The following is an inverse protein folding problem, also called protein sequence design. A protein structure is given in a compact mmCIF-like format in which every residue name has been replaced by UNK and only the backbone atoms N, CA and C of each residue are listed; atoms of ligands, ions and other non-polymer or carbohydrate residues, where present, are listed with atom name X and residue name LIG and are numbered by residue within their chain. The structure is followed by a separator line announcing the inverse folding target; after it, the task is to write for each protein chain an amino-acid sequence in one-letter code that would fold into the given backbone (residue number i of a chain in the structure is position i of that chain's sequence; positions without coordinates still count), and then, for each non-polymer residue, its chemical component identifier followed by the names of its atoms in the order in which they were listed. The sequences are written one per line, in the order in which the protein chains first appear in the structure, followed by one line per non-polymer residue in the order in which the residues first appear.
data_IF_779430195798
#
_entry.id   IF_779430195798
#
_cell.length_a   1.000
_cell.length_b   1.000
_cell.length_c   1.000
_cell.angle_alpha   90.00
_cell.angle_beta   90.00
_cell.angle_gamma   90.00
#
_symmetry.space_group_name_H-M   'P 1'
#
loop_
_entity.id
_entity.type
_entity.pdbx_description
1 polymer ?
#
# COMPACT_ATOMS: atom_id res chain seq x y z
N UNK A 1 -33.18 15.23 31.43
CA UNK A 1 -33.68 16.11 32.13
C UNK A 1 -32.70 16.47 32.85
N UNK A 2 -32.78 17.36 33.39
CA UNK A 2 -31.42 17.86 34.15
C UNK A 2 -32.54 18.15 35.64
N UNK A 3 -31.73 18.09 36.35
CA UNK A 3 -32.21 18.28 38.07
C UNK A 3 -31.53 18.43 39.31
N UNK A 4 -31.52 19.93 39.31
CA UNK A 4 -31.36 20.61 40.90
C UNK A 4 -30.62 19.50 42.24
N UNK A 5 -29.42 19.38 42.26
CA UNK A 5 -28.63 18.14 43.51
C UNK A 5 -29.32 18.40 44.71
N UNK A 6 -29.31 19.85 45.10
CA UNK A 6 -29.90 20.17 46.82
C UNK A 6 -31.36 19.92 46.63
N UNK A 7 -32.12 20.34 45.63
CA UNK A 7 -33.38 19.72 45.59
C UNK A 7 -34.66 19.03 45.33
N UNK A 8 -33.85 18.32 44.26
CA UNK A 8 -34.44 17.56 43.54
C UNK A 8 -35.36 17.55 42.56
N UNK A 9 -35.91 18.95 42.44
CA UNK A 9 -36.64 19.90 41.55
C UNK A 9 -36.30 19.30 39.82
N UNK A 10 -37.08 19.47 39.43
CA UNK A 10 -37.11 19.38 37.59
C UNK A 10 -36.29 20.90 37.08
N UNK A 11 -35.51 21.28 36.87
CA UNK A 11 -35.06 22.33 36.10
C UNK A 11 -35.84 22.88 34.83
N UNK A 12 -35.33 21.50 34.14
CA UNK A 12 -35.64 21.14 32.91
C UNK A 12 -35.69 19.74 32.00
N UNK A 13 -36.64 19.61 30.73
CA UNK A 13 -36.86 18.45 30.27
C UNK A 13 -36.41 18.94 28.76
N UNK A 14 -35.47 18.61 27.73
CA UNK A 14 -35.30 18.40 26.88
C UNK A 14 -34.77 17.42 25.89
N UNK A 15 -35.73 17.68 24.71
CA UNK A 15 -35.63 16.43 23.68
C UNK A 15 -34.36 15.87 23.30
N UNK A 16 -34.01 14.65 23.05
CA UNK A 16 -32.45 14.62 22.63
C UNK A 16 -32.58 14.03 21.23
N UNK A 17 -33.45 14.28 20.46
CA UNK A 17 -33.86 14.09 19.05
C UNK A 17 -34.20 14.92 18.06
N UNK A 18 -34.24 15.38 17.39
CA UNK A 18 -34.90 16.09 16.20
C UNK A 18 -36.36 16.11 16.28
N UNK A 19 -36.92 17.24 16.13
CA UNK A 19 -38.37 16.96 16.12
C UNK A 19 -39.09 16.40 14.74
N UNK A 20 -38.26 16.73 13.71
CA UNK A 20 -38.72 15.82 12.09
C UNK A 20 -37.91 14.31 11.89
N UNK A 21 -37.27 13.80 12.59
CA UNK A 21 -36.40 12.47 12.86
C UNK A 21 -37.59 11.52 12.78
N UNK A 22 -38.20 10.90 11.80
CA UNK A 22 -38.81 9.70 11.54
C UNK A 22 -38.42 8.22 12.83
N UNK A 23 -37.24 8.44 12.83
CA UNK A 23 -36.48 7.12 13.66
C UNK A 23 -36.39 7.81 15.03
N UNK A 24 -36.64 8.85 15.62
CA UNK A 24 -36.32 9.32 16.98
C UNK A 24 -35.16 8.60 17.28
N UNK A 25 -33.74 9.19 16.41
CA UNK A 25 -32.18 8.86 16.40
C UNK A 25 -32.18 9.68 17.94
N UNK A 26 -30.97 9.04 18.43
CA UNK A 26 -30.58 9.77 19.46
C UNK A 26 -29.59 10.93 19.17
N UNK A 27 -29.87 11.96 19.53
CA UNK A 27 -28.39 13.28 19.27
C UNK A 27 -27.39 12.89 20.08
N UNK A 28 -26.03 12.79 19.81
CA UNK A 28 -24.93 11.78 20.01
C UNK A 28 -23.69 13.84 20.07
N UNK A 29 -23.56 14.28 21.39
CA UNK A 29 -22.82 15.39 21.56
C UNK A 29 -21.38 15.37 21.91
N UNK A 30 -21.01 13.81 22.42
CA UNK A 30 -19.28 13.51 22.95
C UNK A 30 -18.93 12.66 21.93
N UNK A 31 -18.18 12.59 21.39
CA UNK A 31 -17.27 11.46 20.37
C UNK A 31 -16.16 10.55 21.30
N UNK A 32 -16.18 9.65 21.36
CA UNK A 32 -14.66 8.69 22.39
C UNK A 32 -13.88 8.46 21.56
N UNK A 33 -12.36 9.06 21.58
CA UNK A 33 -11.38 8.42 21.17
C UNK A 33 -10.58 7.28 21.60
N UNK A 34 -10.65 6.23 20.96
CA UNK A 34 -10.42 5.12 21.75
C UNK A 34 -9.16 4.27 21.16
N UNK A 35 -8.23 3.77 21.36
CA UNK A 35 -7.23 3.21 21.05
C UNK A 35 -7.48 1.78 21.08
N UNK A 36 -8.54 1.19 21.72
CA UNK A 36 -8.66 -0.35 21.44
C UNK A 36 -10.25 -0.19 22.18
N UNK A 37 -11.40 -1.04 21.18
CA UNK A 37 -12.23 -1.16 22.19
C UNK A 37 -12.16 -2.20 23.19
N UNK A 38 -12.55 -1.15 24.28
CA UNK A 38 -12.89 -2.02 25.62
C UNK A 38 -14.22 -2.60 25.89
N UNK A 39 -14.39 -3.38 26.90
CA UNK A 39 -15.54 -4.72 26.54
C UNK A 39 -16.77 -3.33 27.68
N UNK A 40 -16.57 -2.39 27.59
CA UNK A 40 -17.28 -1.29 28.20
C UNK A 40 -17.70 0.00 27.81
N UNK A 41 -18.03 0.91 28.32
CA UNK A 41 -17.94 1.93 27.95
C UNK A 41 -16.45 2.84 27.60
N UNK A 42 -15.56 2.88 28.15
CA UNK A 42 -14.05 2.97 27.65
C UNK A 42 -13.23 1.63 27.06
N UNK A 43 -12.64 2.67 26.70
CA UNK A 43 -11.67 2.04 25.58
C UNK A 43 -10.60 1.55 26.30
N UNK A 44 -9.43 0.56 25.98
CA UNK A 44 -8.02 0.37 26.53
C UNK A 44 -7.10 1.25 25.95
N UNK A 45 -6.59 1.63 26.25
CA UNK A 45 -5.43 2.73 26.39
C UNK A 45 -3.47 2.22 26.51
N UNK A 46 -2.63 2.30 25.95
CA UNK A 46 -1.33 2.10 25.58
C UNK A 46 -0.88 1.55 27.55
N UNK A 47 -1.04 2.22 28.57
CA UNK A 47 -0.69 2.54 29.78
C UNK A 47 -1.37 1.14 30.55
N UNK A 48 -2.54 0.84 30.15
CA UNK A 48 -3.47 -0.32 30.85
C UNK A 48 -2.79 -1.53 29.98
N UNK A 49 -2.25 -1.74 28.86
CA UNK A 49 -1.93 -2.55 27.63
C UNK A 49 -0.09 -2.98 28.16
N UNK A 50 0.38 -2.12 28.34
CA UNK A 50 1.32 -2.32 28.83
C UNK A 50 1.94 -1.94 30.41
N UNK A 51 1.21 -1.64 31.00
CA UNK A 51 1.87 -1.84 32.88
C UNK A 51 1.79 -2.63 33.05
N UNK A 52 1.22 -3.63 33.04
CA UNK A 52 1.54 -5.25 34.04
C UNK A 52 2.77 -5.39 33.80
N UNK A 53 3.44 -5.53 32.36
CA UNK A 53 4.53 -5.62 31.64
C UNK A 53 5.89 -4.72 32.60
N UNK A 54 5.25 -3.26 32.25
CA UNK A 54 6.36 -2.57 32.74
C UNK A 54 6.54 -2.59 34.28
N UNK A 55 5.45 -2.69 35.32
CA UNK A 55 5.90 -3.18 36.58
C UNK A 55 6.35 -4.26 36.83
N UNK A 56 6.43 -5.62 36.38
CA UNK A 56 7.15 -6.34 36.57
C UNK A 56 8.55 -6.24 35.87
N UNK A 57 8.91 -5.51 34.78
CA UNK A 57 10.20 -5.16 34.26
C UNK A 57 11.12 -4.24 35.20
N UNK A 58 10.56 -3.75 35.92
CA UNK A 58 11.07 -2.79 36.95
C UNK A 58 11.23 -3.76 37.96
N UNK A 59 10.32 -4.23 38.76
CA UNK A 59 10.44 -5.45 39.70
C UNK A 59 12.08 -6.33 39.46
N UNK A 60 11.79 -6.55 38.34
CA UNK A 60 13.25 -7.90 37.56
C UNK A 60 14.34 -6.83 38.14
N UNK A 61 14.25 -5.95 37.52
CA UNK A 61 15.50 -4.54 37.08
C UNK A 61 16.01 -4.50 38.58
N UNK A 62 15.34 -4.15 39.46
CA UNK A 62 15.30 -4.02 40.76
C UNK A 62 16.30 -5.34 41.66
N UNK A 63 15.56 -6.27 41.66
CA UNK A 63 16.10 -7.69 42.19
C UNK A 63 17.59 -7.88 41.68
N UNK A 64 17.80 -7.41 40.11
CA UNK A 64 19.27 -7.72 39.50
C UNK A 64 19.88 -6.40 39.93
N UNK A 65 19.56 -5.25 40.21
CA UNK A 65 20.43 -4.26 40.73
C UNK A 65 20.85 -4.92 42.11
N UNK A 66 19.88 -4.74 43.02
CA UNK A 66 20.16 -5.09 44.20
C UNK A 66 20.77 -6.52 44.98
N UNK A 67 20.80 -7.42 43.63
CA UNK A 67 21.73 -8.92 43.96
C UNK A 67 23.17 -7.99 43.71
N UNK A 68 23.18 -7.11 42.68
CA UNK A 68 24.64 -7.14 42.01
C UNK A 68 25.36 -6.07 43.23
N UNK A 69 24.55 -5.09 43.88
CA UNK A 69 25.06 -4.68 44.98
C UNK A 69 25.12 -5.18 46.08
N UNK A 70 24.71 -6.14 46.87
CA UNK A 70 25.04 -7.25 47.70
C UNK A 70 25.98 -7.91 47.83
N UNK A 71 25.93 -8.30 46.38
CA UNK A 71 27.22 -9.25 46.06
C UNK A 71 28.65 -8.76 45.90
N UNK A 72 28.83 -7.16 45.34
CA UNK A 72 29.67 -6.49 45.59
C UNK A 72 30.42 -6.03 47.14
N UNK A 73 29.26 -5.82 47.85
CA UNK A 73 29.55 -5.67 48.77
C UNK A 73 28.35 -6.06 50.08
N UNK A 74 29.00 -7.37 50.81
CA UNK A 74 28.56 -8.11 51.71
C UNK A 74 28.39 -8.09 52.86
N UNK A 75 27.15 -7.51 53.17
CA UNK A 75 27.00 -7.51 54.46
C UNK A 75 26.70 -8.96 55.32
N UNK A 76 27.30 -8.96 56.53
CA UNK A 76 27.84 -10.41 57.59
C UNK A 76 27.45 -10.15 59.11
N UNK A 77 27.08 -10.96 59.68
CA UNK A 77 26.64 -11.09 61.28
C UNK A 77 28.28 -11.30 61.63
N UNK A 78 28.76 -10.59 62.77
CA UNK A 78 29.85 -10.50 63.72
C UNK A 78 29.40 -11.29 65.14
N UNK A 79 30.57 -11.78 65.57
CA UNK A 79 30.51 -12.49 66.61
C UNK A 79 30.60 -10.85 67.72
N UNK A 80 29.94 -11.12 68.73
CA UNK A 80 29.85 -9.86 69.98
C UNK A 80 30.92 -9.97 70.83
N UNK A 81 31.68 -10.66 70.93
CA UNK A 81 33.10 -10.63 71.19
C UNK A 81 34.53 -9.69 70.68
N UNK A 82 33.98 -9.61 69.14
CA UNK A 82 34.81 -9.10 68.42
C UNK A 82 35.23 -7.35 68.79
N UNK A 83 35.95 -6.99 69.37
CA UNK A 83 36.17 -5.57 69.72
C UNK A 83 37.06 -5.18 69.23
N UNK A 84 36.64 -4.26 67.67
CA UNK A 84 37.01 -3.15 66.95
C UNK A 84 37.86 -2.02 67.15
N UNK A 85 38.57 -1.50 67.60
CA UNK A 85 38.56 -0.07 68.20
C UNK A 85 38.70 1.02 67.38
N UNK A 86 36.99 1.61 67.32
CA UNK A 86 36.22 2.34 66.30
C UNK A 86 36.23 2.00 64.71
N UNK A 87 34.57 2.09 64.91
CA UNK A 87 34.18 1.46 63.34
C UNK A 87 34.36 2.39 62.45
N UNK A 88 35.39 3.65 61.97
CA UNK A 88 35.25 4.08 61.04
C UNK A 88 36.76 4.27 60.44
N UNK A 89 37.65 3.22 60.68
CA UNK A 89 39.08 3.07 60.64
C UNK A 89 38.91 2.35 58.94
N UNK A 90 39.13 3.75 57.96
CA UNK A 90 39.13 3.02 56.60
C UNK A 90 41.28 2.56 56.59
N UNK A 91 40.58 1.60 56.43
CA UNK A 91 42.76 0.25 56.31
C UNK A 91 42.70 1.30 54.68
N UNK A 92 44.04 1.82 55.11
CA UNK A 92 44.98 2.14 53.76
C UNK A 92 45.54 0.95 53.15
N UNK A 93 46.25 1.45 51.51
CA UNK A 93 46.75 0.01 50.78
C UNK A 93 48.08 -0.18 51.74
N UNK A 94 48.36 -1.11 52.15
CA UNK A 94 49.77 -1.39 52.90
C UNK A 94 49.70 -1.42 54.23
N UNK A 95 48.62 -1.17 54.87
CA UNK A 95 48.25 -1.16 56.20
C UNK A 95 47.63 -1.99 57.06
N UNK A 96 48.16 -3.00 58.59
CA UNK A 96 48.20 -3.39 59.10
C UNK A 96 47.63 -3.35 60.14
N UNK A 97 46.16 -3.24 60.26
CA UNK A 97 45.41 -3.04 61.58
C UNK A 97 45.44 -3.84 62.58
N UNK A 98 45.68 -3.91 63.66
CA UNK A 98 45.30 -5.14 64.87
C UNK A 98 43.66 -5.11 65.25
N UNK A 99 43.56 -6.49 65.17
CA UNK A 99 41.90 -6.03 65.81
C UNK A 99 42.38 -7.53 67.04
N UNK A 100 41.60 -7.26 67.83
CA UNK A 100 41.49 -8.25 69.14
C UNK A 100 40.11 -8.87 69.25
N UNK A 101 40.52 -10.50 68.70
CA UNK A 101 39.29 -11.72 68.32
C UNK A 101 39.11 -12.06 69.66
N UNK A 102 39.61 -11.97 70.86
CA UNK A 102 38.67 -12.56 72.07
C UNK A 102 38.57 -13.88 72.13
N UNK A 103 39.39 -14.67 72.18
CA UNK A 103 38.91 -16.17 72.13
C UNK A 103 38.69 -17.18 70.65
N UNK A 104 38.63 -16.06 69.73
CA UNK A 104 38.30 -16.93 68.90
C UNK A 104 40.11 -17.11 67.83
N UNK A 105 40.29 -18.07 66.98
CA UNK A 105 41.36 -18.92 66.81
C UNK A 105 41.39 -17.94 65.24
N UNK A 106 40.66 -17.55 64.22
CA UNK A 106 40.79 -16.30 63.60
C UNK A 106 39.74 -15.65 63.14
N UNK A 107 39.95 -14.18 62.75
CA UNK A 107 38.68 -13.37 61.99
C UNK A 107 37.81 -14.16 61.65
N UNK A 108 38.44 -14.71 60.46
CA UNK A 108 37.24 -15.63 59.63
C UNK A 108 36.22 -16.25 60.28
N UNK A 109 36.18 -17.01 61.07
CA UNK A 109 35.42 -17.42 62.65
C UNK A 109 34.54 -16.48 63.03
N UNK A 110 35.05 -15.14 63.00
CA UNK A 110 34.50 -14.34 63.84
C UNK A 110 33.56 -13.52 62.96
N UNK A 111 33.29 -13.38 61.77
CA UNK A 111 32.85 -12.70 60.67
C UNK A 111 32.22 -13.92 59.54
N UNK A 112 30.79 -13.90 59.49
CA UNK A 112 30.03 -14.75 58.57
C UNK A 112 29.39 -13.46 57.56
N UNK A 113 29.89 -13.96 56.50
CA UNK A 113 28.85 -12.85 55.33
C UNK A 113 27.83 -13.51 55.00
N UNK A 114 26.66 -13.02 54.71
CA UNK A 114 25.23 -13.44 54.24
C UNK A 114 25.59 -13.65 52.99
N UNK A 115 25.30 -15.20 52.58
CA UNK A 115 25.56 -15.60 50.82
C UNK A 115 24.46 -15.35 49.92
N UNK A 116 24.75 -13.74 49.39
CA UNK A 116 24.13 -13.39 48.73
C UNK A 116 24.78 -13.56 46.96
N UNK A 117 23.85 -14.52 46.15
CA UNK A 117 24.33 -14.75 45.10
C UNK A 117 24.59 -14.02 43.68
N UNK A 118 25.23 -13.98 42.91
CA UNK A 118 25.13 -13.00 41.77
C UNK A 118 23.80 -12.94 41.10
N UNK A 119 23.88 -11.94 40.57
CA UNK A 119 22.41 -11.43 39.64
C UNK A 119 22.65 -12.84 38.62
N UNK A 120 20.72 -13.20 38.77
CA UNK A 120 20.99 -14.59 38.29
C UNK A 120 20.50 -14.58 36.55
N UNK A 121 21.20 -15.35 36.02
CA UNK A 121 21.06 -15.04 34.49
C UNK A 121 19.78 -15.58 33.91
N UNK A 122 19.32 -16.25 34.28
CA UNK A 122 17.49 -16.73 34.34
C UNK A 122 17.20 -15.33 34.31
N UNK A 123 17.21 -14.92 35.53
CA UNK A 123 16.01 -13.63 35.74
C UNK A 123 16.40 -12.39 34.59
N UNK A 124 17.63 -12.45 34.40
CA UNK A 124 18.32 -11.24 33.01
C UNK A 124 17.90 -11.45 31.84
N UNK A 125 17.66 -13.13 31.22
CA UNK A 125 17.09 -13.52 30.39
C UNK A 125 15.33 -13.54 29.94
N UNK A 126 14.69 -13.50 31.49
CA UNK A 126 13.21 -12.98 31.65
C UNK A 126 12.86 -11.52 31.56
N UNK A 127 14.19 -11.11 31.80
CA UNK A 127 13.69 -9.18 31.63
C UNK A 127 14.46 -8.80 29.98
N UNK A 128 14.67 -9.56 29.78
CA UNK A 128 15.13 -9.37 27.85
C UNK A 128 13.83 -9.57 27.33
N UNK A 129 13.80 -11.05 27.58
CA UNK A 129 12.52 -11.35 26.63
C UNK A 129 11.43 -10.17 26.85
N UNK A 130 10.65 -10.07 28.15
CA UNK A 130 9.34 -9.60 28.95
C UNK A 130 9.72 -8.04 28.03
N UNK A 131 10.90 -7.01 28.03
CA UNK A 131 11.37 -5.99 27.68
C UNK A 131 11.10 -6.27 25.91
N UNK A 132 11.81 -7.27 25.25
CA UNK A 132 11.40 -7.60 23.82
C UNK A 132 9.99 -7.66 23.25
N UNK A 133 8.75 -8.53 24.23
CA UNK A 133 7.63 -8.64 23.96
C UNK A 133 6.65 -6.95 24.63
N UNK A 134 7.32 -6.55 25.44
CA UNK A 134 6.67 -4.85 25.35
C UNK A 134 6.97 -3.71 24.95
N UNK A 135 8.18 -3.96 23.43
CA UNK A 135 8.65 -3.39 22.92
C UNK A 135 7.87 -3.19 21.67
N UNK A 136 7.44 -5.01 21.13
CA UNK A 136 6.73 -5.24 19.77
C UNK A 136 4.99 -4.91 20.28
N UNK A 137 4.91 -5.01 21.22
CA UNK A 137 3.37 -4.69 21.45
C UNK A 137 3.33 -2.85 21.63
N UNK A 138 4.38 -2.31 21.62
CA UNK A 138 4.29 -0.59 21.42
C UNK A 138 4.74 -0.30 20.21
N UNK A 139 6.13 -0.89 19.09
CA UNK A 139 6.18 -0.91 18.15
C UNK A 139 5.75 -1.24 17.12
N UNK A 140 4.31 -1.99 17.20
CA UNK A 140 3.67 -1.98 16.45
C UNK A 140 3.11 -1.20 15.23
N UNK A 141 3.46 0.12 15.82
CA UNK A 141 3.02 1.57 15.08
C UNK A 141 4.55 1.91 14.12
N UNK A 142 5.90 1.64 14.11
CA UNK A 142 7.33 1.79 13.35
C UNK A 142 7.79 0.59 13.23
N UNK A 143 7.01 -0.58 12.39
CA UNK A 143 8.00 -1.55 11.64
C UNK A 143 8.71 -1.33 10.80
N UNK A 144 10.13 -0.77 11.03
CA UNK A 144 10.31 -0.42 9.71
C UNK A 144 10.72 -1.54 9.17
N UNK A 145 10.57 -1.80 7.97
CA UNK A 145 10.57 -2.67 7.00
C UNK A 145 12.07 -2.62 6.65
N UNK A 146 13.03 -3.50 7.64
CA UNK A 146 14.20 -3.91 7.13
C UNK A 146 14.12 -4.46 5.68
N UNK A 147 15.16 -4.05 5.28
CA UNK A 147 15.45 -4.72 3.64
C UNK A 147 15.67 -6.24 3.85
N UNK A 148 14.74 -6.91 3.63
CA UNK A 148 14.73 -8.39 3.70
C UNK A 148 15.21 -8.36 2.05
N UNK A 149 16.16 -9.12 1.92
CA UNK A 149 16.64 -9.59 0.56
C UNK A 149 15.90 -9.42 -1.00
N UNK A 150 16.73 -8.78 -1.52
CA UNK A 150 15.98 -8.42 -2.88
C UNK A 150 15.08 -9.25 -3.99
N UNK A 151 14.99 -10.94 -3.43
CA UNK A 151 14.67 -12.07 -3.82
C UNK A 151 12.95 -12.12 -3.32
N UNK A 152 12.35 -11.61 -1.99
CA UNK A 152 11.46 -11.85 -2.06
C UNK A 152 10.15 -11.23 -2.57
N UNK A 153 9.58 -12.70 -3.27
CA UNK A 153 7.86 -11.80 -4.38
C UNK A 153 7.58 -10.60 -3.20
N UNK A 154 7.02 -9.96 -4.43
CA UNK A 154 6.66 -8.56 -3.70
C UNK A 154 5.38 -8.82 -3.30
N UNK A 155 4.75 -9.84 -3.36
CA UNK A 155 3.27 -10.44 -2.77
C UNK A 155 3.22 -11.17 -1.82
N UNK A 156 4.22 -11.66 -1.53
CA UNK A 156 4.86 -12.47 0.19
C UNK A 156 5.85 -11.50 1.11
N UNK A 157 6.03 -9.89 0.36
CA UNK A 157 6.64 -9.07 1.05
C UNK A 157 5.50 -7.85 1.60
N UNK A 158 4.28 -7.99 0.69
CA UNK A 158 3.18 -7.36 0.89
C UNK A 158 2.46 -7.83 2.08
N UNK A 159 2.33 -9.33 1.90
CA UNK A 159 1.81 -10.08 2.84
C UNK A 159 1.95 -9.46 4.47
N UNK A 160 3.56 -9.79 4.45
CA UNK A 160 4.57 -9.95 5.80
C UNK A 160 4.13 -8.13 6.43
N UNK A 161 3.85 -7.19 5.52
CA UNK A 161 3.45 -6.06 5.43
C UNK A 161 2.30 -5.87 5.73
N UNK A 162 1.18 -6.32 5.53
CA UNK A 162 -0.38 -6.50 5.65
C UNK A 162 -0.30 -6.76 6.90
N UNK A 163 0.11 -8.14 7.31
CA UNK A 163 0.20 -8.30 8.70
C UNK A 163 1.21 -7.52 9.76
N UNK A 164 1.84 -6.91 9.41
CA UNK A 164 2.82 -6.32 10.83
C UNK A 164 1.56 -5.01 11.12
N UNK A 165 1.46 -4.30 10.09
CA UNK A 165 0.48 -3.26 9.77
C UNK A 165 -0.93 -3.24 10.40
N UNK A 166 -1.29 -4.73 11.07
CA UNK A 166 -3.43 -4.89 10.63
C UNK A 166 -3.58 -4.17 11.99
N UNK A 167 -2.70 -4.30 13.04
CA UNK A 167 -3.05 -3.70 14.17
C UNK A 167 -2.75 -1.96 14.02
N UNK A 168 -2.22 -1.63 13.46
CA UNK A 168 -1.94 -0.03 13.41
C UNK A 168 -3.03 0.82 13.00
N UNK A 169 -3.56 -0.30 11.38
CA UNK A 169 -4.96 0.35 10.35
C UNK A 169 -5.94 0.02 11.05
N UNK A 170 -5.93 -1.01 11.96
CA UNK A 170 -7.09 -1.06 12.83
C UNK A 170 -7.15 0.24 13.58
N UNK A 171 -6.41 0.68 14.47
CA UNK A 171 -6.29 1.93 15.76
C UNK A 171 -6.66 2.98 14.67
N UNK A 172 -5.41 3.21 13.17
CA UNK A 172 -6.49 4.26 12.33
C UNK A 172 -7.82 4.57 12.11
N UNK A 173 -8.01 3.35 11.87
CA UNK A 173 -9.61 3.14 11.44
C UNK A 173 -9.99 3.97 12.63
N UNK A 174 -10.66 3.18 13.59
CA UNK A 174 -11.23 3.74 14.89
C UNK A 174 -11.21 5.13 14.94
N UNK A 175 -9.49 5.30 15.39
CA UNK A 175 -9.48 7.26 15.08
C UNK A 175 -10.08 8.19 14.21
N UNK A 176 -10.11 7.47 12.75
CA UNK A 176 -11.01 7.82 11.68
C UNK A 176 -12.02 7.92 11.70
N UNK A 177 -13.36 7.16 12.10
CA UNK A 177 -14.57 6.75 12.60
C UNK A 177 -14.65 8.08 13.66
N UNK A 178 -13.75 7.92 14.59
CA UNK A 178 -14.62 9.04 15.70
C UNK A 178 -14.32 10.50 15.10
N UNK A 179 -13.03 11.12 14.25
CA UNK A 179 -13.00 11.95 13.33
C UNK A 179 -13.96 12.31 13.17
N UNK A 180 -14.54 11.03 12.08
CA UNK A 180 -16.10 11.82 11.23
C UNK A 180 -16.98 11.99 12.03
N UNK A 181 -17.40 11.13 13.07
CA UNK A 181 -18.48 11.20 14.12
C UNK A 181 -18.23 12.86 14.66
N UNK A 182 -16.73 13.22 15.56
CA UNK A 182 -16.72 14.76 15.81
C UNK A 182 -16.87 15.66 14.40
N UNK A 183 -16.39 15.50 13.39
CA UNK A 183 -16.66 16.69 12.69
C UNK A 183 -18.29 16.64 12.16
N UNK A 184 -19.20 15.44 12.14
CA UNK A 184 -20.87 15.64 12.04
C UNK A 184 -20.85 16.27 12.94
N UNK A 185 -20.96 16.12 14.03
CA UNK A 185 -21.50 16.98 15.25
C UNK A 185 -21.00 18.50 14.56
N UNK A 186 -19.53 18.75 15.31
CA UNK A 186 -19.48 20.35 14.61
C UNK A 186 -20.34 21.17 13.11
N UNK A 187 -20.59 19.93 11.97
CA UNK A 187 -20.69 20.52 11.45
C UNK A 187 -22.74 21.02 11.21
N UNK A 188 -23.23 19.79 12.39
CA UNK A 188 -24.86 20.43 12.90
C UNK A 188 -24.58 21.70 13.44
N UNK A 189 -24.00 21.54 14.61
CA UNK A 189 -23.64 22.60 15.56
C UNK A 189 -23.12 23.90 14.62
N UNK A 190 -22.64 24.00 13.58
CA UNK A 190 -22.58 24.80 12.67
C UNK A 190 -23.96 25.50 12.00
N UNK A 191 -24.55 24.62 11.93
CA UNK A 191 -25.63 24.96 11.06
C UNK A 191 -26.90 25.02 12.24
N UNK A 192 -26.53 25.09 13.34
CA UNK A 192 -28.17 25.56 14.23
C UNK A 192 -27.08 26.95 15.47
N UNK A 193 -25.87 27.08 15.25
CA UNK A 193 -25.34 28.45 15.84
C UNK A 193 -25.25 29.76 14.87
N UNK A 194 -24.85 29.50 13.58
CA UNK A 194 -24.31 30.81 12.19
C UNK A 194 -25.22 30.91 12.10
N UNK A 195 -25.49 32.19 11.88
CA UNK A 195 -26.60 33.55 11.15
C UNK A 195 -26.87 32.84 9.59
N UNK A 196 -27.83 33.39 9.41
CA UNK A 196 -27.84 33.30 7.55
C UNK A 196 -27.13 34.46 7.07
N UNK A 197 -26.54 35.65 7.59
CA UNK A 197 -25.59 36.25 7.02
C UNK A 197 -24.20 35.80 7.10
N UNK A 198 -23.93 36.16 5.53
CA UNK A 198 -22.64 35.64 5.43
C UNK A 198 -21.71 35.96 6.50
N UNK A 199 -20.55 35.43 6.70
CA UNK A 199 -19.50 35.62 7.74
C UNK A 199 -18.16 35.24 7.11
N UNK A 200 -16.96 36.66 6.56
CA UNK A 200 -16.02 36.39 5.68
C UNK A 200 -15.37 35.80 6.36
N UNK A 201 -14.47 34.69 6.23
CA UNK A 201 -13.23 34.49 6.63
C UNK A 201 -11.69 34.05 5.57
N UNK A 202 -10.52 34.52 6.04
CA UNK A 202 -9.43 34.42 5.58
C UNK A 202 -8.79 32.92 5.18
N UNK A 203 -8.31 32.43 3.66
CA UNK A 203 -7.69 31.56 3.53
C UNK A 203 -6.65 31.60 2.01
N UNK A 204 -5.75 30.81 2.64
CA UNK A 204 -4.84 30.97 1.51
C UNK A 204 -5.31 30.82 0.22
N UNK A 205 -5.03 31.84 -0.78
CA UNK A 205 -5.78 32.11 -2.04
C UNK A 205 -6.69 32.93 -2.35
N UNK A 206 -7.51 33.37 -1.14
CA UNK A 206 -8.83 34.72 -0.92
C UNK A 206 -9.01 34.56 -0.22
N UNK A 207 -10.48 35.64 0.31
CA UNK A 207 -11.53 35.50 1.03
C UNK A 207 -12.75 34.54 0.60
N UNK A 208 -13.26 33.85 1.48
CA UNK A 208 -14.62 33.19 1.75
C UNK A 208 -15.35 33.41 2.94
N UNK A 209 -16.81 33.05 2.00
CA UNK A 209 -17.67 33.17 3.40
C UNK A 209 -18.33 31.62 3.36
N UNK A 210 -18.98 31.83 4.60
CA UNK A 210 -19.84 31.12 5.20
C UNK A 210 -20.83 31.30 5.70
N UNK A 211 -22.20 30.68 5.29
CA UNK A 211 -23.39 31.08 6.52
C UNK A 211 -24.01 29.57 6.80
N UNK A 212 -25.20 29.81 7.26
CA UNK A 212 -26.04 28.59 7.76
C UNK A 212 -26.94 27.71 6.48
N UNK A 213 -27.08 28.20 5.54
CA UNK A 213 -27.56 27.61 4.43
C UNK A 213 -26.14 26.76 3.96
N UNK A 214 -24.87 27.02 4.46
CA UNK A 214 -23.92 26.22 3.65
C UNK A 214 -24.10 24.63 4.42
N UNK A 215 -24.65 24.69 5.77
CA UNK A 215 -24.59 23.35 6.40
C UNK A 215 -25.94 22.63 6.53
N UNK A 216 -26.23 22.30 5.07
CA UNK A 216 -27.28 21.61 4.87
C UNK A 216 -27.16 19.68 5.42
N UNK A 217 -28.13 19.10 5.66
CA UNK A 217 -27.77 17.84 5.90
C UNK A 217 -27.68 16.49 4.39
N UNK A 218 -27.55 17.18 3.62
CA UNK A 218 -26.82 16.64 2.07
C UNK A 218 -25.60 16.31 1.82
N UNK A 219 -25.28 17.31 3.18
CA UNK A 219 -23.28 16.79 2.89
C UNK A 219 -23.23 15.98 3.92
N UNK A 220 -22.12 15.13 3.58
CA UNK A 220 -21.51 14.57 4.74
C UNK A 220 -20.06 14.36 4.89
N UNK A 221 -19.51 15.33 5.83
CA UNK A 221 -17.83 15.28 6.46
C UNK A 221 -17.86 13.79 6.19
N UNK A 222 -16.47 13.40 5.72
CA UNK A 222 -15.44 12.19 6.15
C UNK A 222 -14.27 12.38 6.10
N UNK A 223 -12.95 12.57 6.77
CA UNK A 223 -11.18 12.28 6.59
C UNK A 223 -10.94 11.63 5.80
N UNK A 224 -10.02 12.28 4.97
CA UNK A 224 -9.67 11.55 3.61
C UNK A 224 -8.71 10.61 3.78
N UNK A 225 -8.30 10.51 4.97
CA UNK A 225 -7.18 9.49 5.37
C UNK A 225 -7.59 8.11 4.99
N UNK A 226 -6.90 7.31 4.34
CA UNK A 226 -6.97 6.01 4.53
C UNK A 226 -6.34 5.33 4.89
N UNK A 227 -6.70 4.41 6.42
CA UNK A 227 -6.36 3.51 7.03
C UNK A 227 -5.75 2.17 6.40
N UNK A 228 -5.88 1.81 5.30
CA UNK A 228 -5.34 0.81 4.89
C UNK A 228 -4.15 1.24 3.48
N UNK A 229 -3.89 2.38 3.22
CA UNK A 229 -2.86 2.33 2.68
C UNK A 229 -1.57 3.27 3.46
N UNK A 230 -1.55 3.30 4.85
CA UNK A 230 -1.57 4.05 5.66
C UNK A 230 0.33 4.61 5.41
N UNK A 231 1.13 3.74 5.29
CA UNK A 231 2.47 4.15 5.02
C UNK A 231 3.00 3.83 3.57
N UNK A 232 4.06 5.21 3.47
CA UNK A 232 4.56 5.48 2.28
C UNK A 232 5.13 4.50 1.53
N UNK A 233 5.67 3.91 2.31
CA UNK A 233 6.37 2.72 2.02
C UNK A 233 5.30 1.48 0.99
N UNK A 234 3.74 1.14 1.32
CA UNK A 234 2.73 0.25 0.60
C UNK A 234 2.39 1.32 -0.77
N UNK A 235 2.59 2.35 -0.83
CA UNK A 235 2.36 2.91 -1.69
C UNK A 235 3.95 3.43 -2.88
N UNK A 236 5.00 3.35 -1.97
CA UNK A 236 5.98 3.46 -3.15
C UNK A 236 6.35 1.68 -4.16
N UNK A 237 5.65 0.60 -2.76
CA UNK A 237 5.95 -0.63 -3.46
C UNK A 237 4.56 -0.81 -4.68
N UNK A 238 3.54 -0.23 -4.57
CA UNK A 238 2.41 -0.49 -5.29
C UNK A 238 2.99 -0.14 -7.15
N UNK A 239 3.67 1.54 -6.71
CA UNK A 239 3.78 2.39 -7.74
C UNK A 239 5.21 1.36 -8.48
N UNK A 240 6.46 0.71 -7.81
CA UNK A 240 7.44 0.06 -8.12
C UNK A 240 6.74 -1.17 -9.28
N UNK A 241 5.82 -1.62 -8.60
CA UNK A 241 5.12 -2.96 -9.21
C UNK A 241 4.25 -2.12 -10.47
N UNK A 242 3.56 -1.13 -10.29
CA UNK A 242 2.95 -0.39 -11.94
C UNK A 242 4.00 -0.23 -12.48
N UNK A 243 5.01 0.08 -12.20
CA UNK A 243 6.15 0.39 -13.25
C UNK A 243 6.93 -0.79 -14.06
N UNK A 244 6.94 -1.55 -13.06
CA UNK A 244 7.23 -2.85 -13.57
C UNK A 244 6.06 -3.73 -14.68
N UNK A 245 5.05 -3.76 -14.51
CA UNK A 245 4.13 -4.03 -15.53
C UNK A 245 3.89 -3.24 -16.78
N UNK A 246 4.15 -1.66 -16.12
CA UNK A 246 4.07 -0.98 -18.02
C UNK A 246 5.50 -1.06 -18.07
N UNK A 247 6.39 -1.13 -18.02
CA UNK A 247 7.45 -1.75 -18.82
C UNK A 247 7.72 -3.22 -19.29
N UNK A 248 6.87 -4.24 -18.98
CA UNK A 248 6.36 -5.58 -19.27
C UNK A 248 5.21 -5.34 -20.68
N UNK A 249 4.10 -4.80 -20.41
CA UNK A 249 3.50 -4.64 -21.53
C UNK A 249 2.72 -2.89 -22.07
N UNK A 250 3.84 -2.45 -22.39
CA UNK A 250 3.83 -0.73 -22.76
C UNK A 250 2.25 -0.40 -23.44
N UNK A 251 2.08 -1.49 -24.17
CA UNK A 251 0.93 -1.10 -25.19
C UNK A 251 -0.24 -1.45 -24.50
N UNK A 252 -0.61 -1.60 -23.15
CA UNK A 252 -1.50 -1.70 -22.25
C UNK A 252 -1.55 -0.50 -21.42
N UNK A 253 -0.71 0.08 -21.32
CA UNK A 253 -0.77 1.58 -20.13
C UNK A 253 -0.26 2.75 -21.13
N UNK A 254 -0.71 3.95 -20.23
CA UNK A 254 -0.63 4.81 -20.90
C UNK A 254 0.94 5.85 -19.70
N UNK A 255 2.05 4.63 -20.09
CA UNK A 255 3.52 5.68 -19.53
C UNK A 255 3.00 6.58 -19.03
N UNK A 256 2.85 7.69 -19.55
CA UNK A 256 2.96 8.86 -19.02
C UNK A 256 2.14 9.44 -17.99
N UNK A 257 0.95 8.65 -17.70
CA UNK A 257 0.25 8.67 -16.93
C UNK A 257 0.60 7.75 -15.67
N UNK A 258 1.43 6.85 -16.25
CA UNK A 258 1.86 6.17 -15.06
C UNK A 258 3.03 7.12 -14.15
N UNK A 259 3.94 7.60 -14.93
CA UNK A 259 4.66 8.25 -14.50
C UNK A 259 4.37 9.20 -13.52
N UNK A 260 3.23 9.61 -14.04
CA UNK A 260 2.82 11.17 -13.30
C UNK A 260 2.02 10.47 -11.68
N UNK A 261 1.50 9.37 -11.87
CA UNK A 261 0.87 8.53 -10.66
C UNK A 261 1.67 8.26 -9.54
N UNK A 262 3.23 8.28 -10.43
CA UNK A 262 4.19 7.67 -9.50
C UNK A 262 5.36 8.97 -8.34
N UNK A 263 5.51 10.10 -9.79
CA UNK A 263 6.30 11.10 -8.93
C UNK A 263 4.87 11.76 -8.22
N UNK A 264 3.51 11.76 -7.93
CA UNK A 264 2.69 11.92 -7.41
C UNK A 264 2.54 11.34 -6.05
N UNK A 265 2.86 10.14 -6.01
CA UNK A 265 2.59 8.77 -4.91
C UNK A 265 4.21 9.46 -4.12
N UNK A 266 5.66 9.65 -5.00
CA UNK A 266 6.71 9.94 -3.90
C UNK A 266 6.47 11.54 -3.73
N UNK A 267 5.57 12.60 -3.72
CA UNK A 267 5.27 13.28 -3.13
C UNK A 267 6.63 14.81 -3.52
N UNK A 268 7.06 13.99 -5.66
CA UNK A 268 7.94 15.31 -6.35
C UNK A 268 7.15 16.62 -6.37
N UNK A 269 7.44 18.03 -6.09
CA UNK A 269 7.37 18.56 -6.27
C UNK A 269 7.20 18.72 -7.46
N UNK A 270 6.15 20.62 -8.01
CA UNK A 270 6.76 20.80 -9.33
C UNK A 270 6.66 19.60 -10.64
N UNK A 271 5.88 18.73 -10.69
CA UNK A 271 5.81 17.69 -11.84
C UNK A 271 5.81 18.40 -12.97
N UNK A 272 4.84 19.56 -13.47
CA UNK A 272 4.93 19.72 -14.36
C UNK A 272 6.46 20.19 -15.27
N UNK A 273 7.00 20.16 -14.08
CA UNK A 273 8.65 20.70 -14.58
C UNK A 273 9.57 19.75 -15.20
N UNK A 274 9.27 18.64 -14.56
CA UNK A 274 9.98 16.84 -14.85
C UNK A 274 9.20 16.46 -16.29
N UNK A 275 7.59 16.89 -15.89
CA UNK A 275 7.03 16.02 -17.32
C UNK A 275 6.41 17.27 -17.78
N UNK A 276 6.79 17.57 -18.70
CA UNK A 276 6.64 19.27 -19.55
C UNK A 276 5.41 18.88 -20.29
N UNK A 277 3.79 19.25 -20.02
CA UNK A 277 2.45 19.08 -21.02
C UNK A 277 3.02 18.73 -22.06
N UNK A 278 1.60 18.01 -22.38
CA UNK A 278 2.11 17.05 -24.23
C UNK A 278 1.51 18.31 -25.32
N UNK A 279 3.14 18.64 -25.94
CA UNK A 279 2.57 20.03 -26.16
C UNK A 279 1.68 20.02 -27.59
N UNK A 280 0.59 20.55 -27.61
CA UNK A 280 -0.21 20.31 -28.76
C UNK A 280 0.12 20.61 -30.14
N UNK A 281 0.70 19.43 -30.82
CA UNK A 281 1.44 20.49 -32.16
C UNK A 281 0.56 21.17 -33.20
N UNK A 282 0.87 22.25 -33.34
CA UNK A 282 0.20 22.93 -33.83
C UNK A 282 -0.02 22.72 -35.67
N UNK A 283 -1.07 23.23 -36.37
CA UNK A 283 -0.86 22.78 -37.57
C UNK A 283 -0.19 23.56 -38.39
N UNK A 284 0.90 23.51 -39.09
CA UNK A 284 1.94 24.27 -39.78
C UNK A 284 1.65 23.82 -41.46
N UNK A 285 2.68 24.26 -42.19
CA UNK A 285 2.32 23.96 -43.21
C UNK A 285 3.60 22.25 -44.06
N UNK A 286 3.33 21.83 -45.01
CA UNK A 286 4.00 20.70 -45.43
C UNK A 286 5.72 20.94 -45.28
N UNK A 287 6.23 22.17 -45.96
CA UNK A 287 7.35 22.36 -45.48
C UNK A 287 7.63 22.79 -44.01
N UNK A 288 7.25 23.25 -43.65
CA UNK A 288 7.62 23.30 -42.15
C UNK A 288 7.58 21.97 -41.21
N UNK A 289 6.33 21.16 -41.57
CA UNK A 289 6.12 19.87 -40.85
C UNK A 289 7.76 19.29 -41.60
N UNK A 290 7.57 19.27 -42.37
CA UNK A 290 9.34 18.03 -43.17
C UNK A 290 10.11 18.81 -42.43
N UNK A 291 10.73 19.86 -42.15
CA UNK A 291 11.68 20.63 -41.14
C UNK A 291 11.55 20.27 -39.94
N UNK A 292 10.10 20.06 -39.84
CA UNK A 292 9.70 19.31 -37.63
C UNK A 292 9.99 18.19 -37.56
N UNK A 293 10.08 17.40 -39.13
CA UNK A 293 10.27 15.57 -38.99
C UNK A 293 11.58 15.45 -38.97
N UNK A 294 12.20 16.42 -39.57
CA UNK A 294 14.10 15.87 -39.74
C UNK A 294 14.47 16.53 -38.34
N UNK A 295 13.83 17.36 -37.83
CA UNK A 295 14.58 17.76 -36.23
C UNK A 295 14.02 16.58 -35.12
N UNK A 296 13.19 15.86 -35.48
CA UNK A 296 12.12 14.51 -34.74
C UNK A 296 11.63 15.46 -34.05
N UNK A 297 10.99 16.60 -34.66
CA UNK A 297 9.61 16.76 -33.66
C UNK A 297 8.42 16.39 -34.38
N UNK A 298 7.45 15.82 -33.27
CA UNK A 298 6.28 15.85 -33.61
C UNK A 298 5.44 16.18 -34.43
N UNK A 299 4.70 15.60 -35.61
CA UNK A 299 3.53 16.06 -36.81
C UNK A 299 1.83 15.43 -36.57
N UNK A 300 1.38 16.17 -37.05
CA UNK A 300 -0.35 15.65 -36.73
C UNK A 300 -1.01 16.36 -37.70
N UNK A 301 -1.56 15.06 -38.24
CA UNK A 301 -2.84 15.50 -39.52
C UNK A 301 -3.84 16.02 -38.68
N UNK A 302 -4.32 17.34 -39.21
CA UNK A 302 -5.70 18.09 -39.07
C UNK A 302 -6.98 18.06 -40.23
N UNK A 303 -8.19 17.96 -39.97
CA UNK A 303 -9.12 17.60 -40.74
C UNK A 303 -9.45 18.78 -42.07
N UNK A 304 -8.99 19.72 -41.90
CA UNK A 304 -8.83 20.94 -42.48
C UNK A 304 -7.97 20.96 -43.45
N UNK A 305 -6.80 20.40 -43.64
CA UNK A 305 -5.73 20.22 -44.09
C UNK A 305 -6.23 19.64 -45.63
N UNK A 306 -5.63 20.14 -46.88
CA UNK A 306 -5.63 19.40 -47.94
C UNK A 306 -4.63 18.40 -47.93
N UNK A 307 -5.30 17.30 -47.59
CA UNK A 307 -4.13 15.80 -48.13
C UNK A 307 -3.61 15.58 -49.05
N UNK A 308 -3.91 15.92 -50.77
CA UNK A 308 -3.04 15.88 -51.59
C UNK A 308 -2.10 16.14 -52.01
N UNK A 309 -2.18 17.73 -51.21
CA UNK A 309 -1.42 18.33 -51.46
C UNK A 309 0.02 18.39 -50.44
N UNK A 310 -0.23 17.93 -49.46
CA UNK A 310 0.49 17.10 -48.38
C UNK A 310 1.00 15.76 -48.57
N UNK A 311 0.86 14.95 -49.08
CA UNK A 311 1.03 13.92 -49.58
C UNK A 311 2.19 13.88 -50.61
N UNK A 312 1.63 14.78 -51.81
CA UNK A 312 2.82 15.10 -52.52
C UNK A 312 4.11 15.99 -52.27
N UNK A 313 3.84 16.62 -50.89
CA UNK A 313 5.17 17.19 -50.14
C UNK A 313 6.12 16.53 -49.61
N UNK A 314 5.35 15.35 -49.17
CA UNK A 314 5.99 14.29 -47.93
C UNK A 314 6.80 13.84 -48.75
N UNK A 315 5.61 12.81 -50.03
CA UNK A 315 6.23 11.65 -50.68
C UNK A 315 7.94 11.57 -51.10
N UNK A 316 8.32 12.64 -51.55
CA UNK A 316 10.15 12.51 -51.84
C UNK A 316 10.79 12.27 -50.40
N UNK A 317 10.52 12.71 -49.02
CA UNK A 317 10.96 12.52 -48.20
C UNK A 317 10.20 11.45 -47.30
N UNK A 318 9.57 10.55 -47.73
CA UNK A 318 9.14 9.57 -46.96
C UNK A 318 10.16 8.08 -47.10
N UNK A 319 11.36 8.24 -47.81
CA UNK A 319 12.09 6.87 -48.18
C UNK A 319 13.42 7.63 -46.52
N UNK A 320 13.56 9.06 -46.42
CA UNK A 320 14.76 8.95 -45.53
C UNK A 320 13.95 9.33 -44.39
N UNK A 321 13.10 9.36 -44.17
CA UNK A 321 12.19 9.74 -42.54
C UNK A 321 10.68 8.57 -42.58
N UNK A 322 10.80 7.99 -40.91
CA UNK A 322 9.72 6.99 -41.01
C UNK A 322 8.64 7.55 -40.49
N UNK A 323 8.48 8.71 -39.76
CA UNK A 323 8.14 9.84 -39.60
C UNK A 323 6.54 10.43 -40.09
N UNK A 324 7.78 10.70 -41.49
CA UNK A 324 6.69 11.45 -42.69
C UNK A 324 6.15 10.25 -43.60
N UNK A 325 6.80 9.19 -43.33
CA UNK A 325 5.65 7.78 -44.07
C UNK A 325 4.66 7.55 -43.01
N UNK A 326 4.49 7.47 -41.79
CA UNK A 326 3.19 7.37 -40.68
C UNK A 326 2.82 9.00 -41.12
N UNK A 327 2.95 9.99 -41.13
CA UNK A 327 2.52 11.32 -41.41
C UNK A 327 1.49 10.80 -42.76
N UNK A 328 1.81 10.55 -43.80
CA UNK A 328 1.32 10.54 -45.22
C UNK A 328 0.31 9.46 -44.71
N UNK A 329 -0.05 8.21 -44.39
CA UNK A 329 -0.50 7.18 -43.83
C UNK A 329 -1.62 7.68 -43.35
N UNK A 330 -1.05 9.05 -42.21
CA UNK A 330 -2.49 9.47 -41.82
C UNK A 330 -3.40 10.39 -42.83
N UNK A 331 -2.90 11.67 -43.53
CA UNK A 331 -3.28 11.89 -44.45
C UNK A 331 -4.08 10.72 -45.71
N UNK A 332 -3.57 9.38 -45.81
CA UNK A 332 -4.10 8.68 -47.04
C UNK A 332 -5.93 8.32 -46.06
N UNK A 333 -5.27 8.27 -44.79
CA UNK A 333 -6.68 7.56 -43.74
C UNK A 333 -7.55 8.93 -43.77
N UNK A 334 -7.16 10.35 -43.45
CA UNK A 334 -8.07 11.41 -43.77
C UNK A 334 -8.96 11.73 -45.15
N UNK A 335 -8.16 11.51 -46.41
CA UNK A 335 -8.40 11.68 -47.55
C UNK A 335 -9.42 10.39 -47.28
N UNK A 336 -9.24 9.30 -47.48
CA UNK A 336 -10.43 8.22 -47.79
C UNK A 336 -11.26 8.47 -46.29
N UNK A 337 -11.67 9.07 -45.32
CA UNK A 337 -13.09 9.42 -44.76
C UNK A 337 -13.22 10.55 -45.13
N UNK A 338 -12.83 11.49 -45.90
CA UNK A 338 -13.15 12.76 -46.74
C UNK A 338 -13.84 12.44 -48.21
N UNK A 339 -13.07 11.52 -48.43
CA UNK A 339 -13.82 10.62 -50.35
C UNK A 339 -15.28 10.13 -49.47
N UNK A 340 -14.86 9.08 -48.32
CA UNK A 340 -16.21 8.53 -48.11
C UNK A 340 -17.53 9.28 -47.53
N UNK A 341 -17.39 10.08 -46.60
CA UNK A 341 -18.29 11.35 -46.51
C UNK A 341 -18.50 12.08 -47.80
N UNK A 342 -17.56 12.69 -48.60
CA UNK A 342 -18.25 13.19 -50.22
C UNK A 342 -19.44 12.06 -50.63
N UNK A 343 -18.88 11.30 -51.04
CA UNK A 343 -19.23 10.22 -51.61
C UNK A 343 -20.92 9.56 -50.83
N UNK A 344 -20.98 9.46 -49.72
CA UNK A 344 -22.41 9.19 -48.78
C UNK A 344 -23.32 10.49 -48.81
N UNK A 345 -22.80 11.86 -48.71
CA UNK A 345 -23.53 12.71 -49.26
C UNK A 345 -23.89 12.92 -47.24
N UNK A 346 -23.05 12.26 -46.09
CA UNK A 346 -23.31 12.53 -44.99
C UNK A 346 -22.03 12.90 -44.03
N UNK A 347 -21.84 13.64 -43.05
CA UNK A 347 -20.90 14.02 -42.59
C UNK A 347 -20.84 12.87 -41.31
N UNK A 348 -19.63 11.83 -41.17
CA UNK A 348 -19.41 10.92 -40.38
C UNK A 348 -19.81 11.55 -38.85
N UNK A 349 -20.44 11.29 -37.91
CA UNK A 349 -20.81 11.78 -36.79
C UNK A 349 -19.79 11.49 -36.11
N UNK A 350 -18.94 12.22 -34.81
CA UNK A 350 -17.61 11.70 -33.82
C UNK A 350 -17.81 10.22 -33.32
N UNK A 351 -16.81 10.08 -33.46
CA UNK A 351 -16.40 8.41 -33.13
C UNK A 351 -17.23 8.21 -31.47
N UNK A 352 -17.81 9.32 -30.21
CA UNK A 352 -18.02 8.79 -29.34
C UNK A 352 -19.85 9.01 -29.28
N UNK A 353 -20.03 9.67 -30.50
CA UNK A 353 -21.53 9.03 -30.85
C UNK A 353 -21.87 7.83 -31.54
N UNK A 354 -21.15 7.46 -32.26
CA UNK A 354 -21.01 6.07 -33.12
C UNK A 354 -20.91 4.93 -31.69
N UNK A 355 -20.26 5.00 -30.88
CA UNK A 355 -20.06 3.66 -29.30
C UNK A 355 -21.57 3.96 -29.22
N UNK A 356 -22.03 5.27 -28.48
CA UNK A 356 -23.32 4.94 -27.88
C UNK A 356 -24.84 4.65 -28.57
N UNK A 357 -24.59 4.48 -30.21
CA UNK A 357 -25.36 3.79 -30.91
C UNK A 357 -25.16 3.17 -32.02
N UNK A 358 -25.22 1.51 -31.73
CA UNK A 358 -25.13 0.32 -32.45
C UNK A 358 -26.00 0.74 -33.77
N UNK A 359 -27.60 0.82 -33.73
CA UNK A 359 -28.35 1.25 -35.34
C UNK A 359 -27.22 2.21 -36.27
N UNK A 360 -26.76 3.28 -35.36
CA UNK A 360 -26.48 4.24 -36.61
C UNK A 360 -25.03 3.85 -37.18
N UNK A 361 -24.36 2.86 -36.13
CA UNK A 361 -23.11 2.50 -36.95
C UNK A 361 -23.21 1.45 -37.78
N UNK A 362 -24.39 0.23 -37.77
CA UNK A 362 -24.80 -0.33 -38.57
C UNK A 362 -25.22 0.19 -40.18
N UNK A 363 -26.47 1.80 -39.96
CA UNK A 363 -26.32 2.25 -41.14
C UNK A 363 -25.76 2.81 -41.89
N UNK A 364 -24.74 3.50 -41.24
CA UNK A 364 -23.14 3.94 -41.62
C UNK A 364 -22.54 2.98 -42.34
N UNK A 365 -22.32 1.34 -42.06
CA UNK A 365 -22.11 0.47 -42.63
C UNK A 365 -22.79 -0.20 -43.97
N UNK A 366 -23.72 0.07 -44.15
CA UNK A 366 -24.48 -0.59 -45.21
C UNK A 366 -24.10 0.17 -45.95
N UNK A 367 -23.92 1.99 -45.75
CA UNK A 367 -23.83 3.52 -46.81
C UNK A 367 -22.82 2.85 -47.20
N UNK A 368 -21.87 2.54 -46.44
CA UNK A 368 -20.08 2.87 -46.47
C UNK A 368 -20.14 1.22 -47.47
N UNK A 369 -20.98 0.07 -47.80
CA UNK A 369 -20.51 -1.07 -48.07
C UNK A 369 -21.11 -0.99 -49.73
N UNK A 370 -22.52 -0.43 -49.72
CA UNK A 370 -22.88 -0.03 -51.02
C UNK A 370 -22.08 1.50 -52.09
N UNK A 371 -21.27 1.99 -51.52
CA UNK A 371 -20.39 3.02 -51.81
C UNK A 371 -19.33 2.39 -52.47
N UNK A 372 -18.59 1.14 -51.76
CA UNK A 372 -17.28 0.13 -52.20
C UNK A 372 -17.92 -0.60 -52.91
N UNK A 373 -19.09 -0.99 -53.10
CA UNK A 373 -19.56 -1.84 -54.30
C UNK A 373 -19.67 -1.08 -55.53
N UNK A 374 -20.04 -0.09 -55.59
CA UNK A 374 -20.33 0.88 -56.69
C UNK A 374 -19.18 1.41 -57.24
N UNK A 375 -17.50 1.88 -56.35
CA UNK A 375 -16.63 1.72 -56.49
C UNK A 375 -16.30 0.85 -57.45
N UNK A 376 -16.16 -0.76 -56.82
CA UNK A 376 -15.34 -1.82 -57.35
C UNK A 376 -15.76 -2.41 -58.61
N UNK A 377 -17.14 -1.51 -59.38
CA UNK A 377 -17.66 -1.87 -60.49
C UNK A 377 -17.47 -0.66 -61.54
N UNK A 378 -16.76 0.42 -60.91
CA UNK A 378 -15.67 1.45 -61.97
C UNK A 378 -14.56 1.37 -62.24
N UNK A 379 -13.89 0.81 -61.57
CA UNK A 379 -12.44 0.35 -61.91
C UNK A 379 -12.13 -0.57 -62.69
N UNK A 380 -11.75 -0.10 -64.03
CA UNK A 380 -11.50 -1.19 -65.33
C UNK A 380 -9.78 -1.55 -64.59
N UNK A 381 -9.75 -2.54 -65.11
CA UNK A 381 -8.29 -3.23 -64.88
C UNK A 381 -7.25 -2.78 -66.09
N UNK A 382 -6.35 -2.16 -65.62
CA UNK A 382 -5.48 -1.74 -66.19
C UNK A 382 -4.77 -3.32 -66.46
N UNK A 383 -3.95 -3.30 -67.91
CA UNK A 383 -3.18 -4.52 -68.17
C UNK A 383 -2.20 -4.79 -67.43
N UNK A 384 -2.24 -5.66 -66.65
CA UNK A 384 -1.27 -6.08 -65.60
C UNK A 384 -0.10 -6.85 -66.58
N UNK A 385 1.29 -6.27 -66.04
CA UNK A 385 2.59 -7.00 -66.77
C UNK A 385 2.37 -8.32 -66.51
N UNK A 386 2.52 -9.24 -67.49
CA UNK A 386 2.39 -10.88 -67.38
C UNK A 386 3.57 -11.27 -66.24
N UNK A 387 4.82 -10.46 -66.04
CA UNK A 387 5.35 -11.28 -65.22
C UNK A 387 5.77 -10.52 -63.89
N UNK A 388 4.87 -9.55 -63.22
CA UNK A 388 4.76 -8.91 -62.37
C UNK A 388 3.30 -9.51 -61.25
N UNK A 389 3.00 -10.59 -62.30
CA UNK A 389 1.95 -11.67 -61.79
C UNK A 389 2.50 -13.04 -61.12
N UNK A 390 3.71 -13.21 -62.11
CA UNK A 390 4.09 -14.40 -61.38
C UNK A 390 4.89 -14.42 -60.37
N UNK A 391 6.04 -13.12 -60.11
CA UNK A 391 6.91 -12.56 -59.60
C UNK A 391 6.25 -12.64 -58.17
N UNK A 392 4.69 -12.20 -58.19
CA UNK A 392 3.81 -11.68 -57.03
C UNK A 392 3.08 -12.86 -56.12
N UNK A 393 2.71 -14.07 -57.26
CA UNK A 393 2.50 -15.42 -56.72
C UNK A 393 3.84 -16.20 -56.45
N UNK A 394 4.58 -16.13 -56.64
CA UNK A 394 6.06 -16.80 -56.18
C UNK A 394 5.95 -16.03 -54.64
N UNK A 395 6.15 -14.50 -54.83
CA UNK A 395 6.21 -13.99 -53.31
C UNK A 395 5.56 -14.52 -52.29
N UNK A 396 3.90 -14.71 -52.45
CA UNK A 396 2.90 -14.61 -51.92
C UNK A 396 2.90 -16.41 -51.55
N UNK A 397 2.92 -17.01 -52.94
CA UNK A 397 3.58 -18.81 -51.81
C UNK A 397 4.77 -18.65 -50.81
N UNK A 398 6.33 -18.14 -51.06
CA UNK A 398 7.05 -18.06 -49.93
C UNK A 398 6.33 -17.21 -48.83
N UNK A 399 6.14 -16.23 -48.89
CA UNK A 399 5.33 -15.26 -47.58
C UNK A 399 4.31 -16.74 -47.08
N UNK A 400 3.24 -17.21 -47.64
CA UNK A 400 2.76 -18.14 -47.10
C UNK A 400 3.48 -19.46 -46.61
N UNK A 401 4.03 -19.79 -46.91
CA UNK A 401 5.21 -20.73 -46.59
C UNK A 401 6.05 -20.52 -45.29
N UNK A 402 6.49 -19.86 -45.34
CA UNK A 402 7.25 -18.27 -44.07
C UNK A 402 6.14 -18.31 -43.32
N UNK A 403 4.59 -17.99 -43.05
CA UNK A 403 3.70 -17.86 -42.08
C UNK A 403 3.50 -18.92 -41.63
N UNK A 404 3.48 -20.27 -42.29
CA UNK A 404 3.27 -21.17 -42.10
C UNK A 404 4.62 -22.17 -41.02
N UNK A 405 5.43 -21.97 -41.73
CA UNK A 405 6.56 -22.54 -40.89
C UNK A 405 6.50 -21.38 -39.38
N UNK A 406 6.84 -20.19 -39.64
CA UNK A 406 6.36 -19.46 -38.55
C UNK A 406 4.96 -19.77 -37.32
N UNK A 407 4.02 -20.01 -37.75
CA UNK A 407 3.02 -20.95 -37.17
C UNK A 407 3.13 -21.76 -36.45
N UNK A 408 4.25 -22.85 -37.02
CA UNK A 408 4.15 -24.38 -36.56
C UNK A 408 5.38 -23.73 -35.61
N UNK A 409 5.96 -23.02 -35.77
CA UNK A 409 7.53 -22.88 -34.70
C UNK A 409 6.84 -22.46 -33.27
N UNK A 410 5.67 -21.56 -33.69
CA UNK A 410 4.72 -20.28 -32.57
C UNK A 410 4.38 -21.56 -31.79
N UNK A 411 3.46 -22.90 -32.73
CA UNK A 411 2.57 -23.44 -31.86
C UNK A 411 3.90 -24.43 -30.80
N UNK A 412 4.42 -25.07 -31.88
CA UNK A 412 5.93 -25.87 -31.08
C UNK A 412 6.31 -25.26 -29.78
N UNK A 413 6.52 -23.91 -29.38
CA UNK A 413 7.02 -23.27 -28.36
C UNK A 413 5.66 -23.04 -27.36
N UNK A 414 4.54 -23.29 -27.93
CA UNK A 414 3.52 -22.70 -27.30
C UNK A 414 3.29 -24.27 -26.10
N UNK A 415 3.58 -25.56 -27.04
CA UNK A 415 3.42 -26.93 -26.70
C UNK A 415 4.59 -26.87 -25.56
N UNK A 416 5.88 -26.20 -25.98
CA UNK A 416 7.15 -26.58 -25.32
C UNK A 416 6.53 -25.45 -23.97
N UNK A 417 6.17 -24.44 -23.98
CA UNK A 417 5.63 -23.68 -22.93
C UNK A 417 4.51 -24.50 -22.09
N UNK A 418 3.65 -25.02 -22.61
CA UNK A 418 2.37 -25.76 -21.95
C UNK A 418 2.69 -26.72 -21.16
N UNK A 419 3.63 -27.65 -21.44
CA UNK A 419 4.49 -28.90 -21.00
C UNK A 419 5.87 -28.36 -19.92
N UNK A 420 6.06 -27.38 -19.96
CA UNK A 420 7.05 -26.59 -18.74
C UNK A 420 6.09 -26.21 -17.62
N UNK A 421 5.08 -25.52 -18.04
CA UNK A 421 4.12 -25.21 -16.95
C UNK A 421 3.31 -26.55 -16.63
N UNK A 422 2.82 -27.62 -17.26
CA UNK A 422 2.65 -28.55 -16.04
C UNK A 422 3.62 -29.39 -15.48
N UNK A 423 5.07 -29.55 -16.08
CA UNK A 423 5.96 -30.14 -15.27
C UNK A 423 6.07 -29.44 -13.95
N UNK A 424 6.08 -27.85 -13.67
CA UNK A 424 6.16 -26.91 -12.78
C UNK A 424 5.07 -26.98 -11.83
N UNK A 425 3.86 -27.08 -12.57
CA UNK A 425 2.61 -27.54 -11.18
C UNK A 425 2.70 -28.98 -11.20
N UNK A 426 2.87 -30.22 -11.54
CA UNK A 426 3.42 -31.46 -11.23
C UNK A 426 4.31 -31.14 -9.89
N UNK A 427 5.49 -30.38 -9.79
CA UNK A 427 6.62 -30.49 -9.20
C UNK A 427 5.77 -30.08 -7.54
N UNK A 428 5.19 -28.58 -8.09
CA UNK A 428 4.67 -27.93 -6.85
C UNK A 428 3.45 -28.85 -5.77
N UNK A 429 2.79 -29.32 -7.22
CA UNK A 429 1.79 -30.34 -6.38
C UNK A 429 2.85 -31.74 -5.40
N UNK A 430 3.71 -31.66 -5.76
CA UNK A 430 4.92 -32.80 -4.91
C UNK A 430 5.56 -32.25 -4.10
N UNK A 431 5.68 -31.35 -4.11
CA UNK A 431 6.30 -30.29 -2.70
C UNK A 431 5.36 -30.30 -1.91
N UNK A 432 3.48 -29.45 -2.16
CA UNK A 432 2.86 -29.49 -1.24
C UNK A 432 2.29 -31.21 -0.68
N UNK A 433 2.34 -31.67 -1.42
CA UNK A 433 1.78 -32.99 -1.05
C UNK A 433 3.54 -33.74 -0.10
N UNK A 434 4.51 -33.82 -0.33
CA UNK A 434 5.39 -33.70 0.91
C UNK A 434 5.55 -33.01 2.25
N UNK A 435 5.31 -31.73 2.06
CA UNK A 435 4.92 -30.87 2.90
C UNK A 435 4.07 -31.59 4.42
N UNK A 436 2.95 -31.68 3.37
CA UNK A 436 1.63 -32.27 3.62
C UNK A 436 1.82 -33.48 4.91
N UNK A 437 2.46 -34.53 4.29
CA UNK A 437 3.06 -35.54 4.70
C UNK A 437 3.40 -35.46 6.16
N UNK A 438 5.17 -34.54 5.70
CA UNK A 438 5.74 -34.25 6.78
C UNK A 438 5.09 -33.47 8.12
N UNK A 439 4.16 -32.65 8.19
CA UNK A 439 3.33 -32.00 8.34
C UNK A 439 2.33 -33.29 9.31
N UNK A 440 1.51 -33.85 8.71
CA UNK A 440 1.09 -35.08 9.54
C UNK A 440 2.03 -35.81 10.65
N UNK A 441 2.66 -36.38 9.96
CA UNK A 441 4.18 -37.01 10.68
C UNK A 441 4.53 -36.47 12.10
N UNK A 442 4.67 -35.16 11.85
CA UNK A 442 5.21 -34.36 13.25
C UNK A 442 3.63 -33.82 14.08
N UNK A 443 2.84 -33.90 13.39
CA UNK A 443 1.12 -33.96 14.46
C UNK A 443 1.08 -35.17 14.80
N UNK A 444 1.36 -36.64 14.37
CA UNK A 444 1.51 -38.26 14.73
C UNK A 444 2.36 -38.15 15.86
N UNK A 445 3.79 -37.76 15.65
CA UNK A 445 4.70 -37.95 16.85
C UNK A 445 4.29 -36.83 17.74
N UNK A 446 3.55 -35.74 17.86
CA UNK A 446 3.32 -34.91 19.17
C UNK A 446 1.95 -36.03 19.82
N UNK A 447 1.20 -36.57 19.00
CA UNK A 447 0.29 -36.90 19.63
C UNK A 447 0.34 -38.52 20.04
N UNK A 448 1.41 -38.80 20.12
CA UNK A 448 2.61 -40.14 20.50
C UNK A 448 2.90 -39.28 21.51
N UNK A 449 4.05 -38.31 21.71
CA UNK A 449 4.14 -37.61 22.77
C UNK A 449 3.85 -37.23 23.98
N UNK A 450 2.36 -36.77 23.40
CA UNK A 450 1.86 -36.60 24.57
C UNK A 450 0.66 -37.47 25.25
N UNK A 451 0.94 -39.07 24.12
CA UNK A 451 0.24 -39.78 25.02
C UNK A 451 1.45 -40.73 26.05
N UNK A 452 2.57 -40.73 25.68
CA UNK A 452 3.73 -41.11 26.78
C UNK A 452 3.55 -40.18 28.18
N UNK A 453 2.97 -38.86 27.45
CA UNK A 453 3.00 -38.23 29.01
C UNK A 453 2.18 -38.75 29.91
N UNK A 454 0.69 -38.68 28.97
CA UNK A 454 0.14 -39.29 30.12
C UNK A 454 0.36 -40.31 30.45
N UNK A 455 0.79 -41.39 30.09
CA UNK A 455 1.04 -42.78 30.49
C UNK A 455 2.16 -42.29 31.83
N UNK A 456 2.95 -41.61 31.39
CA UNK A 456 4.27 -41.57 32.83
C UNK A 456 3.64 -40.77 34.31
N UNK A 457 2.37 -39.94 33.70
CA UNK A 457 2.03 -39.03 34.93
C UNK A 457 0.64 -40.17 35.79
N UNK A 458 0.54 -40.90 34.89
CA UNK A 458 -0.35 -42.33 35.57
C UNK A 458 0.19 -43.19 36.49
N UNK A 459 1.23 -43.55 35.55
CA UNK A 459 2.65 -44.39 36.39
C UNK A 459 2.45 -44.01 38.12
N UNK A 460 3.26 -42.04 37.97
CA UNK A 460 3.42 -41.03 38.55
C UNK A 460 2.46 -40.92 40.00
N UNK A 461 1.13 -41.35 39.61
CA UNK A 461 0.09 -41.23 40.80
C UNK A 461 -0.19 -42.19 40.85
N UNK A 462 0.39 -43.35 40.80
CA UNK A 462 0.20 -44.98 41.28
C UNK A 462 1.02 -45.17 42.68
N UNK A 463 2.36 -44.85 42.44
CA UNK A 463 3.05 -44.56 43.54
C UNK A 463 3.36 -43.71 45.00
N UNK A 464 1.76 -42.94 45.32
CA UNK A 464 1.42 -42.18 46.42
C UNK A 464 0.05 -42.75 46.59
#
# INVERSE_FOLDING_TARGET
MTLIPSTRQILSIRRNWEEDDPDVRRIEYFVQYTLFPGFGLYGLGYAQLLGSNVHALTSILRQLIDKGILSNFPGGLRASGLKIPQNDKLIGPGEFVEVNTAGFRSLKDSIIPLPYGEPSVVLKDLYEMLRRQTQELSSAVELNINEQSGNTPVGTMMAQVDVAHRLQSSILKSLKQALSQELGILYRLFGQCLPDTPYPFAVVGGQHQVMRADFNQSLVLAPTGNGMLSTSTQRIAHVQELLKLSSQAPQLFDLRAVYKRACKTLQIENIDEIMPPQQEVPSCDPATENANAMKGLPIKVYPWQDDDAHIITHSPFAEENSQIKAHIQDHQASKYLKEMQQKMGIQLPPLDTLQNNPELENHIALMTAQVTEQQQTQTSPQPVDPNAVLMADIKAKEEGNQLKFAEAQLKAQTEAFKAQLQFEMQKHKLEVEQLLADQKNAVQLQIEGMKHQNEGDLENAQEF
#
